data_IF_269918352186
#
_entry.id   IF_269918352186
#
_cell.length_a   1.000
_cell.length_b   1.000
_cell.length_c   1.000
_cell.angle_alpha   90.00
_cell.angle_beta   90.00
_cell.angle_gamma   90.00
#
_symmetry.space_group_name_H-M   'P 1'
#
loop_
_entity.id
_entity.type
_entity.pdbx_description
1 polymer ?
#
# COMPACT_ATOMS: atom_id res chain seq x y z
N UNK A 1 -56.27 -26.74 -68.27
CA UNK A 1 -55.44 -25.45 -68.12
C UNK A 1 -55.34 -25.18 -66.47
N UNK A 2 -56.86 -24.84 -65.99
CA UNK A 2 -57.11 -24.04 -65.02
C UNK A 2 -56.82 -25.06 -63.29
N UNK A 3 -56.40 -26.31 -63.60
CA UNK A 3 -56.13 -26.95 -62.16
C UNK A 3 -54.34 -26.69 -62.09
N UNK A 4 -53.70 -26.94 -63.19
CA UNK A 4 -52.46 -27.00 -63.72
C UNK A 4 -51.69 -25.28 -62.83
N UNK A 5 -52.51 -24.22 -63.23
CA UNK A 5 -52.25 -22.63 -62.57
C UNK A 5 -52.78 -22.91 -60.93
N UNK A 6 -53.60 -23.20 -60.97
CA UNK A 6 -54.09 -23.56 -59.38
C UNK A 6 -52.86 -24.14 -58.64
N UNK A 7 -52.43 -25.25 -58.99
CA UNK A 7 -51.42 -26.12 -58.12
C UNK A 7 -50.17 -25.20 -58.25
N UNK A 8 -49.85 -24.71 -59.09
CA UNK A 8 -48.57 -23.65 -59.31
C UNK A 8 -48.69 -22.57 -58.39
N UNK A 9 -50.12 -21.81 -58.52
CA UNK A 9 -50.38 -20.80 -57.23
C UNK A 9 -50.20 -21.14 -55.91
N UNK A 10 -50.76 -22.22 -55.52
CA UNK A 10 -50.90 -22.67 -53.92
C UNK A 10 -49.44 -23.11 -53.85
N UNK A 11 -48.53 -23.31 -54.25
CA UNK A 11 -47.15 -24.13 -54.73
C UNK A 11 -46.06 -22.72 -54.34
N UNK A 12 -46.90 -21.42 -55.01
CA UNK A 12 -45.97 -20.53 -55.23
C UNK A 12 -46.27 -19.89 -53.54
N UNK A 13 -47.21 -19.77 -52.99
CA UNK A 13 -48.25 -19.31 -51.94
C UNK A 13 -46.87 -19.93 -50.96
N UNK A 14 -47.41 -20.86 -50.97
CA UNK A 14 -46.51 -21.85 -49.66
C UNK A 14 -45.54 -21.72 -49.54
N UNK A 15 -44.31 -21.13 -50.56
CA UNK A 15 -42.96 -20.74 -50.55
C UNK A 15 -42.81 -20.11 -50.28
N UNK A 16 -43.89 -18.69 -50.33
CA UNK A 16 -43.73 -17.24 -50.46
C UNK A 16 -44.06 -16.78 -48.79
N UNK A 17 -45.08 -17.94 -48.16
CA UNK A 17 -45.24 -17.95 -46.75
C UNK A 17 -44.15 -18.48 -45.86
N UNK A 18 -43.60 -19.12 -46.40
CA UNK A 18 -42.64 -19.40 -45.68
C UNK A 18 -41.41 -18.64 -45.97
N UNK A 19 -40.96 -18.35 -46.61
CA UNK A 19 -39.57 -17.04 -47.00
C UNK A 19 -39.89 -15.58 -45.37
N UNK A 20 -41.57 -15.48 -45.74
CA UNK A 20 -41.98 -14.23 -45.35
C UNK A 20 -41.56 -14.76 -43.23
N UNK A 21 -41.90 -16.08 -42.95
CA UNK A 21 -42.33 -16.16 -41.60
C UNK A 21 -40.11 -15.97 -41.16
N UNK A 22 -39.20 -16.42 -42.24
CA UNK A 22 -38.19 -16.71 -41.66
C UNK A 22 -37.39 -15.45 -41.87
N UNK A 23 -38.00 -14.90 -43.18
CA UNK A 23 -37.57 -13.14 -43.23
C UNK A 23 -38.15 -12.52 -41.60
N UNK A 24 -39.11 -12.91 -40.90
CA UNK A 24 -39.78 -12.16 -40.15
C UNK A 24 -38.77 -13.10 -38.21
N UNK A 25 -38.77 -13.95 -38.28
CA UNK A 25 -37.97 -14.41 -37.57
C UNK A 25 -36.54 -14.09 -37.29
N UNK A 26 -35.63 -14.05 -38.51
CA UNK A 26 -34.48 -12.95 -38.55
C UNK A 26 -34.46 -11.71 -38.13
N UNK A 27 -35.15 -10.79 -38.86
CA UNK A 27 -35.48 -9.61 -37.99
C UNK A 27 -35.82 -9.46 -36.66
N UNK A 28 -36.22 -10.42 -36.15
CA UNK A 28 -36.77 -11.00 -34.52
C UNK A 28 -35.07 -10.80 -33.96
N UNK A 29 -34.78 -11.71 -34.32
CA UNK A 29 -33.08 -12.19 -34.06
C UNK A 29 -32.29 -11.12 -34.17
N UNK A 30 -32.18 -9.95 -35.46
CA UNK A 30 -31.19 -9.39 -35.61
C UNK A 30 -31.71 -7.96 -34.53
N UNK A 31 -32.68 -7.80 -33.95
CA UNK A 31 -33.15 -6.79 -32.95
C UNK A 31 -32.59 -6.93 -31.35
N UNK A 32 -32.84 -8.40 -31.18
CA UNK A 32 -32.37 -9.10 -29.92
C UNK A 32 -30.60 -8.86 -29.93
N UNK A 33 -30.22 -9.31 -31.20
CA UNK A 33 -28.75 -9.02 -31.13
C UNK A 33 -28.20 -7.92 -30.87
N UNK A 34 -28.72 -6.94 -31.89
CA UNK A 34 -28.77 -5.42 -31.71
C UNK A 34 -29.19 -4.81 -30.17
N UNK A 35 -29.54 -5.34 -29.45
CA UNK A 35 -29.95 -4.57 -28.00
C UNK A 35 -28.84 -5.45 -27.31
N UNK A 36 -28.16 -7.00 -27.75
CA UNK A 36 -27.53 -7.05 -26.64
C UNK A 36 -25.92 -6.98 -27.33
N UNK A 37 -25.66 -6.10 -27.97
CA UNK A 37 -24.64 -5.43 -28.76
C UNK A 37 -24.62 -4.27 -27.73
N UNK A 38 -25.87 -3.37 -28.00
CA UNK A 38 -25.74 -2.15 -27.12
C UNK A 38 -25.53 -2.23 -25.58
N UNK A 39 -25.66 -3.44 -25.47
CA UNK A 39 -25.96 -3.35 -23.87
C UNK A 39 -23.73 -3.62 -23.52
N UNK A 40 -23.52 -4.68 -24.05
CA UNK A 40 -21.93 -5.04 -24.24
C UNK A 40 -21.26 -4.27 -24.21
N UNK A 41 -21.58 -3.14 -25.01
CA UNK A 41 -20.87 -1.96 -25.56
C UNK A 41 -20.68 -0.65 -24.05
N UNK A 42 -21.85 -0.69 -23.73
CA UNK A 42 -22.03 0.24 -22.13
C UNK A 42 -21.22 -0.59 -21.27
N UNK A 43 -21.18 -1.50 -21.10
CA UNK A 43 -20.89 -2.53 -20.17
C UNK A 43 -19.16 -2.44 -20.24
N UNK A 44 -18.32 -2.75 -21.91
CA UNK A 44 -17.36 -2.45 -22.15
C UNK A 44 -16.48 -1.17 -21.77
N UNK A 45 -17.43 0.08 -22.26
CA UNK A 45 -17.01 1.64 -21.54
C UNK A 45 -16.97 1.69 -20.31
N UNK A 46 -18.16 1.00 -19.28
CA UNK A 46 -17.69 1.21 -17.85
C UNK A 46 -17.18 0.71 -16.80
N UNK A 47 -16.28 -0.39 -17.56
CA UNK A 47 -14.96 -1.53 -17.97
C UNK A 47 -13.87 -1.10 -18.06
N UNK A 48 -13.45 0.15 -19.29
CA UNK A 48 -12.80 0.83 -19.73
C UNK A 48 -12.38 1.76 -18.41
N UNK A 49 -13.34 2.65 -18.21
CA UNK A 49 -13.34 3.70 -17.35
C UNK A 49 -13.28 3.26 -15.82
N UNK A 50 -13.49 2.15 -15.91
CA UNK A 50 -13.17 1.79 -14.23
C UNK A 50 -11.56 1.23 -14.14
N UNK A 51 -11.03 0.73 -15.40
CA UNK A 51 -9.74 0.51 -15.74
C UNK A 51 -8.82 1.69 -15.44
N UNK A 52 -9.38 2.56 -16.02
CA UNK A 52 -8.39 3.90 -16.10
C UNK A 52 -8.18 4.65 -14.53
N UNK A 53 -9.34 4.58 -13.74
CA UNK A 53 -9.23 5.00 -12.38
C UNK A 53 -7.92 3.87 -11.85
N UNK A 54 -8.27 2.75 -11.51
CA UNK A 54 -7.73 2.14 -11.12
C UNK A 54 -5.96 2.11 -11.50
N UNK A 55 -5.79 2.38 -13.13
CA UNK A 55 -4.38 3.05 -13.04
C UNK A 55 -3.87 4.43 -12.45
N UNK A 56 -5.06 5.39 -12.85
CA UNK A 56 -4.41 6.40 -11.88
C UNK A 56 -3.83 6.04 -10.26
N UNK A 57 -4.86 5.26 -9.63
CA UNK A 57 -4.79 5.08 -8.13
C UNK A 57 -3.33 4.20 -7.77
N UNK A 58 -3.40 3.00 -9.13
CA UNK A 58 -1.79 2.07 -8.61
C UNK A 58 -0.61 3.01 -8.80
N UNK A 59 -0.30 4.37 -9.81
CA UNK A 59 0.97 5.06 -10.01
C UNK A 59 0.28 5.82 -9.24
N UNK A 60 -0.31 6.65 -8.11
CA UNK A 60 -0.71 7.11 -7.34
C UNK A 60 0.18 6.97 -6.04
N UNK A 61 -0.33 5.29 -5.81
CA UNK A 61 0.54 4.17 -4.62
C UNK A 61 1.85 4.12 -5.12
N UNK A 62 2.34 4.04 -6.05
CA UNK A 62 3.48 3.36 -6.17
C UNK A 62 4.47 5.04 -5.97
N UNK A 63 3.54 5.98 -6.37
CA UNK A 63 4.97 7.29 -6.01
C UNK A 63 4.64 7.48 -4.25
N UNK A 64 3.37 7.17 -3.71
CA UNK A 64 3.69 7.60 -2.21
C UNK A 64 4.65 6.24 -1.96
N UNK A 65 4.83 4.81 -2.13
CA UNK A 65 5.50 4.24 -1.55
C UNK A 65 6.90 4.51 -2.09
N UNK A 66 7.55 5.02 -2.93
CA UNK A 66 8.83 5.44 -3.52
C UNK A 66 8.98 6.76 -2.07
N UNK A 67 8.15 7.46 -1.73
CA UNK A 67 8.38 8.49 -0.42
C UNK A 67 8.83 8.21 0.97
N UNK A 68 7.58 7.31 0.99
CA UNK A 68 7.63 6.40 2.37
C UNK A 68 9.06 5.37 2.24
N UNK A 69 9.76 4.97 1.22
CA UNK A 69 10.83 3.90 1.13
C UNK A 69 12.15 4.94 1.49
N UNK A 70 12.41 6.30 0.71
CA UNK A 70 13.39 7.26 1.09
C UNK A 70 13.14 7.90 2.32
N UNK A 71 11.79 7.86 3.15
CA UNK A 71 11.69 8.44 4.17
C UNK A 71 12.06 7.23 4.96
N UNK A 72 11.72 5.90 5.18
CA UNK A 72 12.22 4.85 6.01
C UNK A 72 14.06 4.67 6.19
N UNK A 73 14.77 5.03 4.78
CA UNK A 73 15.80 4.94 4.47
C UNK A 73 16.82 6.00 5.29
N UNK A 74 16.06 7.28 4.80
CA UNK A 74 16.83 8.35 6.14
C UNK A 74 16.38 7.96 7.66
N UNK A 75 15.28 7.07 8.19
CA UNK A 75 15.06 6.89 9.39
C UNK A 75 16.21 5.94 9.80
N UNK A 76 16.12 5.53 8.94
CA UNK A 76 17.16 3.95 9.55
C UNK A 76 18.55 4.76 9.50
N UNK A 77 19.16 5.49 8.60
CA UNK A 77 21.12 5.89 8.93
C UNK A 77 20.51 6.84 10.19
N UNK A 78 19.49 7.51 10.70
CA UNK A 78 19.79 8.42 11.70
C UNK A 78 19.71 7.58 13.13
N UNK A 79 19.06 6.30 12.52
CA UNK A 79 19.06 5.49 13.78
C UNK A 79 20.47 4.47 13.59
N UNK A 80 20.91 4.35 12.99
CA UNK A 80 22.56 4.01 13.03
C UNK A 80 23.46 4.51 13.72
N UNK A 81 23.30 6.20 13.18
CA UNK A 81 24.08 6.88 13.49
C UNK A 81 24.01 7.33 14.71
N UNK A 82 22.78 7.08 15.83
CA UNK A 82 22.53 7.49 17.19
C UNK A 82 22.79 6.46 18.09
N UNK A 83 22.58 5.01 17.40
CA UNK A 83 23.64 3.91 17.90
C UNK A 83 25.13 3.65 17.77
N UNK A 84 25.18 4.39 17.05
CA UNK A 84 27.09 4.29 16.82
C UNK A 84 27.81 5.72 18.37
N UNK A 85 26.60 6.68 18.33
CA UNK A 85 26.75 7.42 19.50
C UNK A 85 26.95 7.28 21.00
N UNK A 86 25.57 6.18 20.91
CA UNK A 86 25.48 5.80 21.85
C UNK A 86 26.77 4.61 22.84
N UNK A 87 26.99 3.63 21.30
CA UNK A 87 28.57 3.19 21.81
C UNK A 87 29.26 3.97 22.37
N UNK A 88 29.81 5.31 21.76
CA UNK A 88 30.83 6.08 22.18
C UNK A 88 30.85 7.18 23.75
N UNK A 89 29.44 6.97 23.77
CA UNK A 89 29.79 7.57 24.93
C UNK A 89 29.85 6.94 26.16
N UNK A 90 28.99 5.27 25.67
CA UNK A 90 29.21 3.92 26.91
C UNK A 90 30.59 3.83 27.04
N UNK A 91 31.42 3.86 26.25
CA UNK A 91 32.94 3.97 26.17
C UNK A 91 33.41 4.95 27.32
N UNK A 92 33.20 5.86 26.73
CA UNK A 92 33.68 7.58 27.59
C UNK A 92 32.82 7.24 29.11
N UNK A 93 32.10 6.74 29.44
CA UNK A 93 31.50 6.47 30.52
C UNK A 93 32.15 5.83 31.58
N UNK A 94 32.36 4.74 30.89
CA UNK A 94 32.71 3.42 31.75
C UNK A 94 34.92 3.86 31.68
N UNK A 95 35.49 4.54 30.32
CA UNK A 95 36.83 4.88 30.78
C UNK A 95 36.56 6.09 32.27
N UNK A 96 35.88 7.29 32.33
CA UNK A 96 35.88 7.83 33.28
C UNK A 96 35.55 7.26 34.55
N UNK A 97 34.61 6.43 34.55
CA UNK A 97 34.86 5.76 35.93
C UNK A 97 35.82 4.45 36.26
N UNK A 98 36.54 3.64 35.14
CA UNK A 98 37.87 3.64 35.77
C UNK A 98 38.42 4.37 36.13
N UNK A 99 39.03 5.89 36.02
CA UNK A 99 39.76 7.45 36.68
C UNK A 99 38.82 7.56 37.68
N UNK A 100 38.04 7.19 38.39
CA UNK A 100 37.75 7.50 39.68
C UNK A 100 38.31 6.45 40.41
N UNK A 101 39.81 6.35 40.31
CA UNK A 101 40.49 6.14 41.95
C UNK A 101 40.12 7.66 42.40
N UNK A 102 39.67 6.98 43.36
CA UNK A 102 39.93 8.05 44.79
C UNK A 102 41.55 8.52 44.76
N UNK A 103 42.14 10.11 44.82
CA UNK A 103 43.20 9.97 44.47
C UNK A 103 43.70 9.24 45.81
N UNK A 104 45.30 8.76 45.75
CA UNK A 104 45.50 8.60 47.03
C UNK A 104 45.57 10.19 47.83
N UNK A 105 45.65 10.90 47.75
CA UNK A 105 45.19 11.85 48.35
C UNK A 105 44.10 12.32 49.34
N UNK A 106 42.92 11.77 48.87
CA UNK A 106 41.53 11.83 49.42
C UNK A 106 41.85 10.15 50.39
N UNK A 107 42.62 9.20 50.12
CA UNK A 107 42.86 8.34 50.67
C UNK A 107 43.55 8.16 52.36
N UNK A 108 44.55 9.31 51.84
CA UNK A 108 45.10 9.95 53.08
C UNK A 108 44.59 11.21 53.83
N UNK A 109 43.45 11.55 53.63
CA UNK A 109 42.74 13.00 54.53
C UNK A 109 41.79 11.85 55.43
N UNK A 110 40.65 10.44 55.12
CA UNK A 110 40.11 10.11 55.20
C UNK A 110 40.42 8.54 55.14
N UNK A 111 40.92 7.95 56.37
CA UNK A 111 42.01 6.82 56.44
C UNK A 111 40.32 5.40 57.49
N UNK A 112 39.75 5.95 57.21
CA UNK A 112 38.41 5.05 57.70
C UNK A 112 37.12 5.48 57.33
N UNK A 113 37.42 6.13 56.24
CA UNK A 113 35.99 6.34 55.28
C UNK A 113 35.21 6.76 55.79
N UNK A 114 34.82 7.55 56.29
CA UNK A 114 33.97 8.11 57.65
C UNK A 114 32.89 9.12 56.26
N UNK A 115 34.23 10.26 55.69
CA UNK A 115 33.52 11.06 54.59
C UNK A 115 33.20 10.77 53.80
N UNK A 116 33.58 9.70 53.34
CA UNK A 116 33.39 9.08 51.96
C UNK A 116 32.46 8.50 51.97
N UNK A 117 31.12 7.46 53.20
CA UNK A 117 30.06 7.35 53.57
C UNK A 117 29.10 8.29 53.52
N UNK A 118 29.50 9.05 53.61
CA UNK A 118 28.44 10.89 53.96
C UNK A 118 27.63 11.25 53.04
N UNK A 119 26.51 11.92 52.74
CA UNK A 119 25.85 12.44 51.75
C UNK A 119 26.41 13.89 52.04
N UNK A 120 26.42 14.58 50.78
CA UNK A 120 26.56 15.63 50.70
C UNK A 120 26.13 16.65 51.54
N UNK A 121 24.49 16.52 52.00
CA UNK A 121 24.21 17.21 53.43
C UNK A 121 24.81 16.88 54.44
N UNK A 122 24.86 15.65 54.60
CA UNK A 122 25.48 15.08 56.11
C UNK A 122 27.32 15.92 56.39
N UNK A 123 27.98 16.59 55.16
CA UNK A 123 29.16 16.54 55.27
C UNK A 123 29.08 18.34 55.34
N UNK A 124 28.06 19.36 54.58
CA UNK A 124 28.03 20.55 54.99
C UNK A 124 27.31 20.64 56.37
N UNK A 125 26.57 19.94 56.95
CA UNK A 125 26.25 19.86 58.64
C UNK A 125 27.55 19.83 59.67
N UNK A 126 28.52 18.76 59.29
CA UNK A 126 29.67 18.73 60.13
C UNK A 126 30.30 20.01 59.99
N UNK A 127 30.50 21.24 59.57
CA UNK A 127 31.34 22.07 58.82
C UNK A 127 30.69 23.47 59.48
N UNK A 128 29.29 23.07 59.27
CA UNK A 128 28.73 24.63 60.33
C UNK A 128 28.37 24.31 61.72
#
# INVERSE_FOLDING_TARGET
AIFKLLEVVTFLNGRECKYLEERYNARCELQVLGKKLEESEASCEGYREQHKILATDLKKAEEKMATLAEERDGALKQVEELKAKIVELEGKLQESAGAAVVGDDEKEVDLDGEYAASSRAALISKIH
#
